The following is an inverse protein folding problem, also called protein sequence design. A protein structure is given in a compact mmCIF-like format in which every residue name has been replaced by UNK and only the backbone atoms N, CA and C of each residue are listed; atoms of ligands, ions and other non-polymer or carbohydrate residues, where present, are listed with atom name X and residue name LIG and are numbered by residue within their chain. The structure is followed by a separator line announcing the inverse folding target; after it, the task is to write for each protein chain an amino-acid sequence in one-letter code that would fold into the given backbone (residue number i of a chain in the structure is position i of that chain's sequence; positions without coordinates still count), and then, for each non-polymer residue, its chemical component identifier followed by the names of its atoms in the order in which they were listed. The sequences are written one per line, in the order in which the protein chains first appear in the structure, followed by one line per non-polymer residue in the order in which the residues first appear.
data_IF_225596278595
#
_entry.id   IF_225596278595
#
_cell.length_a   1.000
_cell.length_b   1.000
_cell.length_c   1.000
_cell.angle_alpha   90.00
_cell.angle_beta   90.00
_cell.angle_gamma   90.00
#
_symmetry.space_group_name_H-M   'P 1'
#
loop_
_entity.id
_entity.type
_entity.pdbx_description
1 polymer ?
#
# COMPACT_ATOMS: atom_id res chain seq x y z
N UNK A 1 -16.33 7.68 0.74
CA UNK A 1 -16.32 6.97 0.23
C UNK A 1 -14.79 7.29 -1.11
N UNK A 2 -14.65 5.82 -0.86
CA UNK A 2 -13.41 5.58 -1.66
C UNK A 2 -13.77 4.70 -2.87
N UNK A 3 -13.56 4.97 -3.79
CA UNK A 3 -13.21 4.54 -5.31
C UNK A 3 -12.10 3.30 -5.41
N UNK A 4 -11.96 2.31 -5.50
CA UNK A 4 -10.68 1.46 -5.36
C UNK A 4 -11.25 0.73 -6.64
N UNK A 5 -9.44 0.96 -7.21
CA UNK A 5 -9.59 0.59 -8.76
C UNK A 5 -8.22 -0.45 -8.25
N UNK A 6 -7.91 -1.62 -8.94
CA UNK A 6 -6.84 -2.36 -9.25
C UNK A 6 -6.05 -1.89 -10.36
N UNK A 7 -4.96 -1.50 -10.25
CA UNK A 7 -3.69 -0.80 -11.22
C UNK A 7 -3.88 -1.96 -12.56
N UNK A 8 -3.50 -1.20 -13.76
CA UNK A 8 -3.21 -1.38 -15.03
C UNK A 8 -1.99 -0.54 -15.73
N UNK A 9 -1.64 -1.17 -16.43
CA UNK A 9 -0.31 -0.67 -17.17
C UNK A 9 -0.48 0.45 -17.41
N UNK A 10 -1.77 0.68 -18.12
CA UNK A 10 -2.67 2.41 -18.72
C UNK A 10 -2.48 3.33 -17.01
N UNK A 11 -1.83 3.04 -15.87
CA UNK A 11 -1.94 4.18 -15.10
C UNK A 11 -0.62 4.23 -14.70
N UNK A 12 0.36 3.87 -15.06
CA UNK A 12 1.56 3.74 -14.98
C UNK A 12 2.19 5.38 -14.29
N UNK A 13 1.83 6.22 -15.74
CA UNK A 13 2.01 7.78 -15.41
C UNK A 13 1.37 8.19 -14.07
N UNK A 14 0.38 8.09 -14.11
CA UNK A 14 -0.31 8.38 -12.61
C UNK A 14 0.20 7.78 -11.26
N UNK A 15 0.14 6.52 -11.38
CA UNK A 15 0.68 5.98 -10.21
C UNK A 15 2.09 6.00 -9.96
N UNK A 16 2.76 6.49 -10.76
CA UNK A 16 4.75 7.04 -10.16
C UNK A 16 4.77 8.48 -10.36
N UNK A 17 4.11 9.35 -10.63
CA UNK A 17 3.45 10.94 -10.59
C UNK A 17 3.25 11.32 -8.31
N UNK A 18 2.42 10.08 -8.44
CA UNK A 18 1.71 9.72 -7.18
C UNK A 18 2.90 9.56 -5.94
N UNK A 19 3.40 8.61 -6.24
CA UNK A 19 5.19 7.77 -5.81
C UNK A 19 5.55 9.29 -5.38
N UNK A 20 6.33 9.96 -6.45
CA UNK A 20 7.06 10.84 -6.32
C UNK A 20 6.75 12.51 -5.49
N UNK A 21 5.40 12.07 -5.10
CA UNK A 21 4.91 13.36 -4.22
C UNK A 21 4.17 12.61 -3.00
N UNK A 22 4.60 11.20 -3.12
CA UNK A 22 4.02 10.85 -1.76
C UNK A 22 5.12 11.52 -0.33
N UNK A 23 4.57 11.36 0.97
CA UNK A 23 5.31 11.56 2.42
C UNK A 23 6.24 10.10 2.42
N UNK A 24 5.57 9.10 1.98
CA UNK A 24 6.16 8.12 2.75
C UNK A 24 6.60 6.72 1.77
N UNK A 25 6.91 7.41 0.66
CA UNK A 25 7.48 6.87 -0.61
C UNK A 25 8.93 6.78 -0.92
N UNK A 26 9.27 5.55 -1.69
CA UNK A 26 10.74 5.18 -1.94
C UNK A 26 11.06 5.35 -3.39
N UNK A 27 11.66 4.99 -4.40
CA UNK A 27 11.76 4.48 -5.82
C UNK A 27 11.54 3.38 -5.93
N UNK A 28 12.07 2.85 -5.13
CA UNK A 28 11.34 1.06 -5.08
C UNK A 28 9.57 0.45 -5.70
N UNK A 29 8.81 1.74 -5.52
CA UNK A 29 7.46 1.83 -5.44
C UNK A 29 7.17 2.46 -6.99
N UNK A 30 8.29 2.70 -7.64
CA UNK A 30 8.05 3.15 -9.27
C UNK A 30 7.55 2.24 -10.06
N UNK A 31 6.81 2.35 -10.99
CA UNK A 31 6.54 0.90 -11.66
C UNK A 31 7.88 0.11 -12.70
N UNK A 32 8.94 1.05 -13.15
CA UNK A 32 10.09 0.83 -13.65
C UNK A 32 10.85 -0.28 -12.99
N UNK A 33 10.55 0.13 -11.26
CA UNK A 33 11.49 -1.11 -10.45
C UNK A 33 10.53 -1.91 -10.13
N UNK A 34 9.02 -1.93 -9.90
CA UNK A 34 8.27 -3.05 -9.56
C UNK A 34 7.85 -4.01 -10.23
N UNK A 35 7.80 -3.73 -11.73
CA UNK A 35 7.80 -4.26 -12.91
C UNK A 35 8.58 -5.24 -13.46
N UNK A 36 9.84 -4.80 -13.32
CA UNK A 36 10.90 -5.35 -13.31
C UNK A 36 10.89 -7.33 -13.29
N UNK A 37 10.61 -7.30 -12.05
CA UNK A 37 9.74 -8.69 -11.79
C UNK A 37 8.41 -9.11 -11.74
N UNK A 38 8.10 -8.51 -12.99
CA UNK A 38 6.23 -8.77 -13.05
C UNK A 38 5.90 -10.44 -13.47
N UNK A 39 6.81 -10.61 -13.82
CA UNK A 39 6.54 -12.23 -14.51
C UNK A 39 6.28 -13.40 -12.85
N UNK A 40 6.81 -12.86 -12.24
CA UNK A 40 6.79 -13.45 -10.37
C UNK A 40 6.11 -13.35 -9.57
N UNK A 41 4.96 -12.41 -9.73
CA UNK A 41 3.97 -12.37 -9.14
C UNK A 41 2.73 -11.87 -9.73
N UNK A 42 1.62 -12.53 -9.16
CA UNK A 42 0.11 -11.74 -9.97
C UNK A 42 0.47 -9.66 -9.10
N UNK A 43 0.31 -9.14 -9.93
CA UNK A 43 -0.10 -7.66 -9.23
C UNK A 43 -1.43 -7.64 -9.02
N UNK A 44 -1.76 -7.01 -7.82
CA UNK A 44 -2.53 -6.75 -7.56
C UNK A 44 -2.60 -5.56 -6.72
N UNK A 45 -2.09 -4.48 -7.08
CA UNK A 45 -1.85 -3.31 -6.64
C UNK A 45 -2.84 -2.35 -6.55
N UNK A 46 -3.16 -1.79 -5.82
CA UNK A 46 -4.62 -0.98 -5.67
C UNK A 46 -4.60 0.40 -5.33
N UNK A 47 -5.34 1.39 -6.41
CA UNK A 47 -5.10 2.59 -6.79
C UNK A 47 -6.57 3.39 -5.91
N UNK A 48 -6.38 4.18 -4.52
CA UNK A 48 -7.67 4.69 -3.74
C UNK A 48 -7.84 5.88 -4.80
N UNK A 49 -9.23 6.23 -4.89
CA UNK A 49 -9.71 7.48 -5.27
C UNK A 49 -10.57 7.99 -4.40
N UNK A 50 -10.46 9.40 -4.24
CA UNK A 50 -11.83 9.97 -3.47
C UNK A 50 -12.08 11.16 -4.12
N UNK A 51 -13.65 11.86 -4.60
CA UNK A 51 -13.75 12.60 -5.59
C UNK A 51 -13.26 12.56 -6.80
N UNK A 52 -12.86 11.67 -7.28
CA UNK A 52 -11.86 11.59 -8.63
C UNK A 52 -10.43 11.53 -8.73
N UNK A 53 -10.32 12.08 -7.64
CA UNK A 53 -8.58 12.48 -7.40
C UNK A 53 -7.91 11.04 -6.76
N UNK A 54 -6.85 11.20 -7.05
CA UNK A 54 -6.31 9.71 -6.53
C UNK A 54 -5.33 10.24 -5.21
N UNK A 55 -6.03 9.44 -4.33
CA UNK A 55 -5.51 9.93 -2.79
C UNK A 55 -4.35 9.13 -2.43
N UNK A 56 -4.84 7.57 -2.84
CA UNK A 56 -3.50 6.62 -1.93
C UNK A 56 -3.05 5.64 -2.59
N UNK A 57 -2.15 4.81 -2.64
CA UNK A 57 -1.75 3.57 -3.21
C UNK A 57 -1.47 2.54 -2.66
N UNK A 58 -1.50 1.35 -2.89
CA UNK A 58 -1.06 0.07 -2.27
C UNK A 58 -0.22 -0.82 -3.27
N UNK A 59 1.12 -0.65 -3.11
CA UNK A 59 1.41 -2.27 -3.48
C UNK A 59 1.02 -3.44 -3.51
N UNK A 60 0.81 -4.39 -4.44
CA UNK A 60 0.34 -5.33 -3.44
C UNK A 60 0.38 -6.26 -4.88
N UNK A 61 0.73 -7.97 -4.60
CA UNK A 61 0.32 -9.14 -5.21
C UNK A 61 -0.62 -10.01 -4.48
N UNK A 62 -1.26 -11.09 -5.32
CA UNK A 62 -2.17 -11.86 -4.99
C UNK A 62 -1.57 -13.38 -4.75
N UNK A 63 -1.52 -13.63 -3.42
CA UNK A 63 -0.80 -14.84 -3.53
C UNK A 63 -2.23 -15.93 -3.13
N UNK A 64 -2.62 -16.82 -3.85
CA UNK A 64 -3.91 -17.86 -3.63
C UNK A 64 -5.01 -16.85 -2.58
N UNK A 65 -5.58 -16.75 -1.74
CA UNK A 65 -6.83 -16.05 -0.99
C UNK A 65 -5.59 -14.78 -0.40
N UNK A 66 -4.77 -14.75 -0.20
CA UNK A 66 -4.10 -13.88 0.34
C UNK A 66 -3.83 -12.76 -0.28
N UNK A 67 -3.93 -11.72 -0.06
CA UNK A 67 -3.30 -10.07 -0.10
C UNK A 67 -1.67 -9.82 0.34
N UNK A 68 -0.91 -10.09 -0.37
CA UNK A 68 0.64 -9.09 0.30
C UNK A 68 0.79 -8.02 -0.51
N UNK A 69 1.56 -7.05 0.61
CA UNK A 69 1.84 -6.13 0.20
C UNK A 69 3.28 -6.08 0.40
N UNK A 70 3.86 -6.58 -0.76
CA UNK A 70 4.67 -6.75 -1.52
C UNK A 70 5.80 -7.58 -1.90
N UNK A 71 5.85 -8.90 -1.34
CA UNK A 71 7.15 -10.00 -1.31
C UNK A 71 8.64 -9.33 -2.80
N UNK A 72 8.55 -9.12 -3.56
CA UNK A 72 8.85 -8.54 -4.30
C UNK A 72 9.93 -7.11 -3.96
N UNK A 73 9.51 -6.60 -3.32
CA UNK A 73 10.01 -5.63 -2.57
C UNK A 73 10.41 -5.11 -1.27
N UNK A 74 11.65 -4.52 -0.91
CA UNK A 74 11.92 -4.91 0.86
C UNK A 74 10.91 -4.55 1.89
N UNK A 75 10.27 -3.54 1.61
CA UNK A 75 8.60 -3.18 2.24
C UNK A 75 7.70 -2.85 1.26
N UNK A 76 6.53 -2.89 1.65
CA UNK A 76 4.93 -2.18 1.03
C UNK A 76 4.64 -1.21 1.94
N UNK A 77 3.24 -1.14 2.03
CA UNK A 77 1.94 -0.93 2.67
C UNK A 77 1.48 0.46 1.86
N UNK A 78 0.80 0.91 2.58
CA UNK A 78 0.02 2.35 2.14
C UNK A 78 1.06 3.55 1.34
N UNK A 79 0.70 4.20 0.53
CA UNK A 79 1.49 5.08 0.43
C UNK A 79 0.76 6.29 0.40
N UNK A 80 1.53 7.13 0.91
CA UNK A 80 0.21 8.35 1.19
C UNK A 80 1.05 9.98 1.00
N UNK A 81 0.43 11.18 0.46
CA UNK A 81 0.49 11.81 0.42
C UNK A 81 0.02 12.78 2.05
N UNK A 82 0.73 14.40 1.83
CA UNK A 82 0.65 14.53 2.72
C UNK A 82 -0.90 15.23 2.97
N UNK A 83 -2.12 15.16 2.40
CA UNK A 83 -3.19 15.01 2.59
C UNK A 83 -4.25 13.87 3.35
N UNK A 84 -3.38 12.62 3.31
CA UNK A 84 -4.23 11.89 3.98
C UNK A 84 -4.16 11.92 5.56
N UNK A 85 -5.59 11.64 5.84
CA UNK A 85 -5.44 11.78 7.22
C UNK A 85 -6.00 10.61 7.88
N UNK A 86 -5.75 10.25 9.44
CA UNK A 86 -5.92 9.35 10.12
C UNK A 86 -7.57 8.84 10.14
N UNK A 87 -8.66 9.61 10.03
CA UNK A 87 -9.99 9.61 9.57
C UNK A 87 -9.90 8.71 8.58
N UNK A 88 -9.89 9.85 7.32
CA UNK A 88 -9.89 9.25 5.98
C UNK A 88 -8.77 7.68 6.06
N UNK A 89 -8.15 6.91 6.63
CA UNK A 89 -7.45 5.88 6.59
C UNK A 89 -7.84 4.92 7.26
N UNK A 90 -8.65 5.28 8.37
CA UNK A 90 -9.57 4.01 8.84
C UNK A 90 -10.55 3.69 7.93
N UNK A 91 -11.44 4.84 7.48
CA UNK A 91 -12.34 5.01 6.37
C UNK A 91 -11.84 3.95 5.11
N UNK A 92 -10.87 4.06 4.99
CA UNK A 92 -10.14 3.31 3.55
C UNK A 92 -9.99 2.20 4.06
N UNK A 93 -9.28 1.65 5.27
CA UNK A 93 -9.06 -0.18 5.84
C UNK A 93 -10.12 -0.64 5.63
N UNK A 94 -11.41 -0.08 6.29
CA UNK A 94 -13.12 -0.75 6.52
C UNK A 94 -13.68 -0.50 4.56
N UNK A 95 -13.29 0.28 3.66
CA UNK A 95 -13.85 -0.11 2.52
C UNK A 95 -12.69 -1.05 1.89
N UNK A 96 -11.49 -1.21 1.98
CA UNK A 96 -10.65 -1.78 1.61
C UNK A 96 -11.13 -3.21 2.31
N UNK A 97 -11.52 -3.93 3.38
CA UNK A 97 -11.67 -4.94 3.79
C UNK A 97 -12.94 -5.80 3.32
N UNK A 98 -14.20 -4.59 3.00
CA UNK A 98 -15.13 -5.03 2.33
C UNK A 98 -14.95 -5.44 1.05
N UNK A 99 -14.02 -4.56 0.16
CA UNK A 99 -13.75 -4.84 -1.25
C UNK A 99 -12.63 -6.05 -1.88
N UNK A 100 -11.88 -6.59 -0.31
CA UNK A 100 -11.17 -7.80 -0.88
C UNK A 100 -11.78 -9.13 -0.38
N UNK A 101 -12.81 -8.78 1.02
CA UNK A 101 -13.34 -10.03 0.57
C UNK A 101 -14.75 -9.78 0.02
N UNK A 102 -14.92 -9.26 -1.12
CA UNK A 102 -16.22 -9.69 -2.15
C UNK A 102 -15.18 -10.39 -3.27
N UNK A 103 -13.67 -10.28 -3.39
CA UNK A 103 -13.17 -10.52 -4.32
C UNK A 103 -12.44 -12.01 -3.74
N UNK A 104 -12.89 -12.68 -2.73
CA UNK A 104 -12.80 -13.66 -2.41
C UNK A 104 -11.10 -13.92 -1.51
N UNK A 105 -10.77 -12.58 -1.03
CA UNK A 105 -9.39 -12.62 -0.04
C UNK A 105 -10.03 -12.68 1.40
N UNK A 106 -8.85 -14.03 1.90
CA UNK A 106 -8.83 -14.52 3.56
C UNK A 106 -8.16 -13.73 4.21
N UNK A 107 -7.32 -12.97 3.84
CA UNK A 107 -5.97 -13.03 4.39
C UNK A 107 -5.18 -11.84 4.04
N UNK A 108 -4.63 -10.93 4.37
CA UNK A 108 -4.00 -9.69 4.43
C UNK A 108 -2.66 -9.80 5.28
N UNK A 109 -1.56 -9.59 4.62
CA UNK A 109 -0.44 -9.63 4.87
C UNK A 109 0.73 -7.84 4.54
N UNK A 110 0.28 -7.56 5.36
CA UNK A 110 0.66 -6.02 5.68
C UNK A 110 2.48 -5.42 5.97
N UNK A 111 3.24 -5.14 5.09
CA UNK A 111 4.72 -4.79 5.66
C UNK A 111 4.83 -3.60 5.47
N UNK A 112 4.45 -2.57 6.70
CA UNK A 112 4.64 -1.10 6.34
C UNK A 112 6.16 -0.49 5.60
N UNK A 113 6.20 0.59 4.97
CA UNK A 113 7.52 1.14 5.32
C UNK A 113 7.95 1.68 6.20
N UNK A 114 9.01 1.17 6.66
CA UNK A 114 9.57 1.73 7.59
C UNK A 114 10.13 3.14 7.75
N UNK A 115 9.40 3.51 8.90
CA UNK A 115 9.47 5.37 9.31
C UNK A 115 10.79 6.31 8.73
N UNK A 116 12.36 5.47 8.62
CA UNK A 116 13.22 6.05 8.69
C UNK A 116 13.48 6.77 7.43
N UNK A 117 12.15 6.07 6.12
CA UNK A 117 12.31 6.54 4.86
C UNK A 117 11.15 7.33 4.91
N UNK A 118 10.26 7.93 5.89
CA UNK A 118 9.48 8.69 5.38
C UNK A 118 10.46 10.18 5.54
N UNK A 119 9.71 10.90 4.27
CA UNK A 119 10.16 12.48 4.30
C UNK A 119 9.23 13.07 5.38
N UNK A 120 7.87 12.83 5.81
CA UNK A 120 7.06 13.42 6.72
C UNK A 120 6.37 12.04 7.67
N UNK A 121 6.40 12.43 8.82
CA UNK A 121 5.51 11.15 9.33
C UNK A 121 4.59 10.57 9.00
N UNK A 122 3.77 9.47 8.80
CA UNK A 122 3.17 8.13 7.80
C UNK A 122 2.78 7.44 8.37
N UNK A 123 2.48 7.30 9.72
CA UNK A 123 2.00 6.26 10.33
C UNK A 123 0.63 5.83 10.31
N UNK A 124 -0.31 6.54 9.66
CA UNK A 124 -2.09 6.32 9.93
C UNK A 124 -2.42 5.21 9.69
N UNK A 125 -1.66 4.26 8.46
CA UNK A 125 -1.71 3.03 8.31
C UNK A 125 -2.04 2.23 9.18
N UNK A 126 -0.41 2.09 10.11
CA UNK A 126 -0.73 1.17 11.55
C UNK A 126 -1.36 1.63 12.60
N UNK A 127 -1.62 2.44 12.73
CA UNK A 127 -3.12 3.12 13.42
C UNK A 127 -4.09 2.34 12.70
N UNK A 128 -4.68 2.66 11.62
CA UNK A 128 -5.60 1.71 11.14
C UNK A 128 -5.78 0.33 11.10
N UNK A 129 -4.89 -0.33 10.85
CA UNK A 129 -4.49 -1.54 10.58
C UNK A 129 -4.80 -2.76 11.69
N UNK A 130 -4.08 -1.77 13.01
CA UNK A 130 -4.43 -1.68 14.12
C UNK A 130 -5.99 -1.36 15.12
N UNK A 131 -6.75 -0.57 14.50
CA UNK A 131 -7.74 -0.09 15.42
C UNK A 131 -8.83 -0.75 14.17
N UNK A 132 -9.14 -0.71 13.01
CA UNK A 132 -9.83 -1.54 12.02
C UNK A 132 -9.80 -2.64 12.00
N UNK A 133 -8.51 -3.47 11.41
CA UNK A 133 -8.37 -4.51 11.05
C UNK A 133 -8.01 -5.54 12.02
N UNK A 134 -7.85 -5.17 13.17
CA UNK A 134 -7.58 -5.78 14.33
C UNK A 134 -5.90 -6.71 13.62
N UNK A 135 -5.72 -6.37 13.32
CA UNK A 135 -4.12 -6.44 12.90
C UNK A 135 -3.11 -7.64 13.91
N UNK A 136 -2.86 -8.31 13.71
CA UNK A 136 -1.75 -8.90 15.02
C UNK A 136 -0.27 -8.81 14.08
N UNK A 137 0.54 -8.52 15.30
CA UNK A 137 2.13 -8.27 14.51
C UNK A 137 2.79 -9.70 14.43
N UNK A 138 2.75 -10.19 13.33
CA UNK A 138 3.25 -11.88 13.09
C UNK A 138 4.85 -11.97 13.34
N UNK A 139 5.40 -10.84 12.55
CA UNK A 139 7.34 -10.58 12.39
C UNK A 139 7.70 -9.15 12.70
N UNK A 140 8.97 -9.38 13.45
CA UNK A 140 9.58 -7.84 13.75
C UNK A 140 11.23 -8.37 13.59
N UNK A 141 11.80 -7.86 12.01
CA UNK A 141 13.12 -7.57 12.47
C UNK A 141 13.55 -6.33 12.78
N UNK A 142 14.85 -6.73 12.79
CA UNK A 142 15.72 -5.08 13.37
C UNK A 142 17.00 -5.08 12.35
N UNK A 143 16.63 -3.77 11.74
CA UNK A 143 17.66 -3.24 10.28
C UNK A 143 18.73 -2.60 11.36
N UNK A 144 20.21 -2.46 11.12
CA UNK A 144 20.99 -1.72 10.87
C UNK A 144 21.27 -0.37 9.72
N UNK A 145 21.25 0.83 10.26
CA UNK A 145 21.40 2.16 9.13
C UNK A 145 22.96 2.33 9.68
N UNK A 146 24.05 2.61 8.69
CA UNK A 146 24.68 3.14 8.36
C UNK A 146 25.20 4.48 7.85
N UNK A 147 25.40 5.50 8.79
CA UNK A 147 25.51 6.86 7.98
C UNK A 147 26.79 7.18 7.52
#
# INVERSE_FOLDING_TARGET
MFDIKRYSASDRAQWDAYVRRARNATFLFERGYMDYHADRFDDHSLMFYRQGRLYALLPAHRRDTTLVSHFGLTYGGLIMDIHVTIADCCTLFDELNAYLRSLGFTKVLYRPIPWIYHLHPAEEDLYAIFWKCHARLCLRNIGTTIF
#
